data_IF_135713134629
#
_entry.id   IF_135713134629
#
_cell.length_a   1.000
_cell.length_b   1.000
_cell.length_c   1.000
_cell.angle_alpha   90.00
_cell.angle_beta   90.00
_cell.angle_gamma   90.00
#
_symmetry.space_group_name_H-M   'P 1'
#
loop_
_entity.id
_entity.type
_entity.pdbx_description
1 polymer ?
#
# COMPACT_ATOMS: atom_id res chain seq x y z
N UNK A 1 -23.85 5.28 -19.34
CA UNK A 1 -23.32 4.12 -19.39
C UNK A 1 -23.56 3.24 -19.07
N UNK A 2 -23.63 1.98 -19.58
CA UNK A 2 -24.15 0.15 -19.31
C UNK A 2 -23.34 0.12 -18.36
N UNK A 3 -23.91 -1.15 -17.03
CA UNK A 3 -23.37 -1.42 -15.90
C UNK A 3 -22.40 -2.46 -16.53
N UNK A 4 -21.73 -2.56 -17.75
CA UNK A 4 -20.61 -3.61 -18.12
C UNK A 4 -18.98 -2.63 -17.63
N UNK A 5 -19.25 -1.85 -17.38
CA UNK A 5 -17.67 -1.02 -18.10
C UNK A 5 -17.09 -0.69 -16.48
N UNK A 6 -18.01 -0.47 -15.20
CA UNK A 6 -16.97 -0.66 -14.25
C UNK A 6 -16.73 -1.89 -13.63
N UNK A 7 -17.06 -2.63 -13.65
CA UNK A 7 -17.47 -4.36 -13.39
C UNK A 7 -15.99 -4.56 -13.99
N UNK A 8 -15.36 -4.52 -15.40
CA UNK A 8 -14.28 -4.65 -15.46
C UNK A 8 -13.13 -4.13 -15.04
N UNK A 9 -13.50 -3.26 -14.15
CA UNK A 9 -12.53 -2.04 -13.20
C UNK A 9 -12.27 -2.91 -11.76
N UNK A 10 -13.39 -4.19 -11.76
CA UNK A 10 -13.30 -4.62 -10.37
C UNK A 10 -13.06 -6.11 -10.32
N UNK A 11 -11.58 -6.67 -9.84
CA UNK A 11 -10.82 -7.49 -9.89
C UNK A 11 -12.29 -8.79 -9.97
N UNK A 12 -11.83 -10.01 -10.62
CA UNK A 12 -12.84 -11.02 -10.82
C UNK A 12 -13.03 -11.48 -9.09
N UNK A 13 -11.86 -11.70 -8.63
CA UNK A 13 -12.12 -12.54 -7.00
C UNK A 13 -12.97 -11.48 -6.00
N UNK A 14 -13.04 -10.01 -6.04
CA UNK A 14 -13.29 -9.41 -5.40
C UNK A 14 -15.14 -9.15 -5.82
N UNK A 15 -15.59 -8.82 -7.28
CA UNK A 15 -16.58 -9.31 -7.51
C UNK A 15 -17.36 -10.37 -7.54
N UNK A 16 -16.88 -11.78 -7.15
CA UNK A 16 -17.18 -12.72 -6.95
C UNK A 16 -17.73 -12.96 -5.29
N UNK A 17 -16.61 -12.10 -4.75
CA UNK A 17 -17.30 -12.18 -3.53
C UNK A 17 -18.41 -11.31 -2.99
N UNK A 18 -18.33 -10.06 -3.45
CA UNK A 18 -19.46 -9.17 -3.24
C UNK A 18 -20.89 -9.75 -4.22
N UNK A 19 -20.63 -10.71 -4.83
CA UNK A 19 -21.94 -11.43 -5.97
C UNK A 19 -22.29 -12.32 -5.03
N UNK A 20 -21.59 -13.07 -3.78
CA UNK A 20 -21.74 -13.84 -2.99
C UNK A 20 -22.71 -13.25 -1.62
N UNK A 21 -22.26 -12.13 -1.37
CA UNK A 21 -23.26 -11.86 -0.50
C UNK A 21 -22.95 -10.19 -0.29
N UNK A 22 -23.89 -9.32 -0.94
CA UNK A 22 -24.42 -7.92 -1.17
C UNK A 22 -24.07 -7.14 0.40
N UNK A 23 -23.87 -7.58 1.34
CA UNK A 23 -23.79 -7.13 2.49
C UNK A 23 -22.57 -7.53 2.90
N UNK A 24 -21.32 -7.66 2.14
CA UNK A 24 -20.12 -8.25 2.47
C UNK A 24 -19.64 -6.36 2.71
N UNK A 25 -18.45 -6.52 3.36
CA UNK A 25 -17.60 -5.42 3.39
C UNK A 25 -16.30 -5.86 3.04
N UNK A 26 -15.49 -4.84 1.87
CA UNK A 26 -14.27 -5.41 1.58
C UNK A 26 -13.29 -4.19 2.42
N UNK A 27 -11.52 -4.34 2.72
CA UNK A 27 -10.54 -4.00 2.30
C UNK A 27 -10.44 -3.69 1.19
N UNK A 28 -10.04 -2.45 0.47
CA UNK A 28 -10.09 -2.34 -0.98
C UNK A 28 -8.89 -1.41 -1.11
N UNK A 29 -8.02 -1.81 -2.71
CA UNK A 29 -7.13 -1.13 -2.95
C UNK A 29 -7.70 -0.58 -4.66
N UNK A 30 -7.83 1.15 -4.27
CA UNK A 30 -7.78 1.84 -5.89
C UNK A 30 -7.06 1.85 -6.34
N UNK A 31 -6.87 1.54 -7.58
CA UNK A 31 -5.33 1.92 -8.57
C UNK A 31 -6.13 3.33 -9.23
N UNK A 32 -5.09 4.26 -9.26
CA UNK A 32 -5.55 4.85 -10.91
C UNK A 32 -4.62 4.87 -11.98
N UNK A 33 -5.20 5.91 -12.57
CA UNK A 33 -3.87 5.83 -14.07
C UNK A 33 -2.61 6.16 -13.64
N UNK A 34 -1.87 5.89 -14.27
CA UNK A 34 -0.19 5.78 -13.93
C UNK A 34 0.57 7.47 -14.37
N UNK A 35 1.02 7.80 -13.22
CA UNK A 35 1.86 9.30 -13.47
C UNK A 35 3.07 8.71 -14.44
N UNK A 36 2.83 7.90 -15.40
CA UNK A 36 4.51 8.22 -16.46
C UNK A 36 3.64 9.00 -17.50
N UNK A 37 2.51 9.70 -17.26
CA UNK A 37 1.74 9.87 -18.27
C UNK A 37 2.28 11.60 -18.55
N UNK A 38 1.97 11.96 -16.70
CA UNK A 38 2.53 13.16 -16.13
C UNK A 38 3.65 13.53 -16.25
N UNK A 39 4.70 12.58 -15.74
CA UNK A 39 5.67 13.18 -15.69
C UNK A 39 6.72 13.17 -17.17
N UNK A 40 6.19 12.78 -18.31
CA UNK A 40 6.49 13.16 -19.54
C UNK A 40 5.87 14.85 -19.89
N UNK A 41 4.84 15.70 -19.08
CA UNK A 41 4.41 16.77 -19.29
C UNK A 41 5.42 17.86 -18.08
N UNK A 42 5.25 17.36 -16.98
CA UNK A 42 5.75 18.38 -15.89
C UNK A 42 7.26 18.83 -15.59
N UNK A 43 8.02 18.55 -16.11
CA UNK A 43 9.68 18.40 -16.28
C UNK A 43 10.39 18.37 -17.34
N UNK A 44 9.91 18.35 -18.54
CA UNK A 44 10.53 18.72 -19.89
C UNK A 44 10.90 20.26 -20.29
N UNK A 45 10.32 21.34 -19.13
CA UNK A 45 10.63 22.47 -18.93
C UNK A 45 11.73 22.93 -18.34
N UNK A 46 12.39 21.68 -17.06
CA UNK A 46 13.82 22.27 -16.80
C UNK A 46 14.34 22.29 -17.43
N UNK A 47 15.09 23.46 -17.96
CA UNK A 47 16.03 23.63 -19.08
C UNK A 47 17.20 23.17 -18.70
N UNK A 48 18.29 22.53 -19.61
CA UNK A 48 19.50 21.91 -19.88
C UNK A 48 20.35 22.37 -18.80
N UNK A 49 19.75 23.57 -17.79
CA UNK A 49 20.96 24.31 -16.97
C UNK A 49 20.49 23.61 -15.56
N UNK A 50 19.70 23.16 -15.57
CA UNK A 50 18.80 22.65 -14.24
C UNK A 50 19.79 21.58 -13.12
N UNK A 51 20.18 21.95 -11.76
CA UNK A 51 20.67 21.07 -11.26
C UNK A 51 20.00 19.72 -11.16
N UNK A 52 20.84 18.65 -10.34
CA UNK A 52 19.77 17.34 -10.16
C UNK A 52 19.12 17.34 -9.01
N UNK A 53 19.29 18.02 -8.48
CA UNK A 53 18.35 18.70 -6.92
C UNK A 53 16.85 19.63 -7.54
N UNK A 54 17.11 20.57 -8.19
CA UNK A 54 15.86 21.29 -9.17
C UNK A 54 15.28 20.20 -9.91
N UNK A 55 15.91 19.40 -10.71
CA UNK A 55 14.98 18.06 -11.04
C UNK A 55 14.06 17.27 -10.87
N UNK A 56 14.80 16.90 -9.66
CA UNK A 56 14.59 15.73 -8.87
C UNK A 56 13.03 16.35 -7.71
N UNK A 57 13.41 17.42 -7.23
CA UNK A 57 12.28 18.60 -6.83
C UNK A 57 11.15 18.69 -7.90
N UNK A 58 11.11 19.06 -9.30
CA UNK A 58 10.15 18.84 -10.19
C UNK A 58 9.41 17.65 -10.08
N UNK A 59 9.88 16.45 -9.98
CA UNK A 59 9.71 15.19 -10.66
C UNK A 59 8.57 15.09 -8.82
N UNK A 60 8.90 15.01 -8.21
CA UNK A 60 8.36 14.96 -7.29
C UNK A 60 7.13 15.82 -6.82
N UNK A 61 6.84 17.17 -7.18
CA UNK A 61 5.98 18.10 -7.24
C UNK A 61 5.31 17.27 -8.03
N UNK A 62 5.45 17.11 -9.58
CA UNK A 62 4.61 16.89 -10.47
C UNK A 62 3.71 15.55 -10.41
N UNK A 63 4.52 14.28 -9.37
CA UNK A 63 4.28 13.55 -9.78
C UNK A 63 2.91 13.55 -8.33
N UNK A 64 3.46 14.37 -7.14
CA UNK A 64 2.53 14.68 -6.03
C UNK A 64 1.06 15.26 -6.81
N UNK A 65 1.06 16.14 -7.40
CA UNK A 65 0.34 17.24 -7.94
C UNK A 65 -0.49 16.06 -8.77
N UNK A 66 0.00 15.29 -9.97
CA UNK A 66 -0.92 14.38 -10.53
C UNK A 66 -1.79 13.30 -9.69
N UNK A 67 -1.33 12.52 -8.62
CA UNK A 67 -2.01 12.22 -8.13
C UNK A 67 -2.81 12.80 -6.93
N UNK A 68 -2.73 13.96 -6.27
CA UNK A 68 -3.96 14.76 -6.06
C UNK A 68 -5.34 15.34 -6.96
N UNK A 69 -4.72 15.32 -8.42
CA UNK A 69 -5.99 15.65 -8.78
C UNK A 69 -6.59 14.22 -9.54
N UNK A 70 -6.19 13.24 -9.29
CA UNK A 70 -6.49 12.02 -10.12
C UNK A 70 -7.13 11.13 -9.07
N UNK A 71 -6.58 11.86 -7.43
CA UNK A 71 -7.75 11.07 -6.57
C UNK A 71 -8.82 11.76 -6.12
N UNK A 72 -9.15 13.87 -6.57
CA UNK A 72 -10.21 14.50 -6.27
C UNK A 72 -11.10 13.94 -6.37
N UNK A 73 -11.65 12.81 -7.34
CA UNK A 73 -13.53 12.40 -7.18
C UNK A 73 -13.43 11.36 -6.33
N UNK A 74 -12.38 10.84 -5.73
CA UNK A 74 -12.57 9.40 -5.05
C UNK A 74 -12.82 10.37 -3.38
N UNK A 75 -12.02 11.44 -3.42
CA UNK A 75 -11.96 12.16 -2.00
C UNK A 75 -13.40 12.41 -1.49
N UNK A 76 -14.44 13.42 -3.11
CA UNK A 76 -15.09 13.98 -2.59
C UNK A 76 -16.47 13.23 -2.29
N UNK A 77 -15.77 11.54 -3.10
CA UNK A 77 -17.44 10.72 -3.25
C UNK A 77 -16.70 10.23 -1.79
N UNK A 78 -16.56 9.92 -0.73
CA UNK A 78 -16.03 9.54 0.51
C UNK A 78 -16.28 10.56 1.19
N UNK A 79 -16.30 11.89 0.98
CA UNK A 79 -16.31 12.60 1.70
C UNK A 79 -18.42 12.81 1.95
N UNK A 80 -19.04 12.37 1.19
CA UNK A 80 -20.34 11.96 1.05
C UNK A 80 -21.00 10.92 1.20
N UNK A 81 -20.00 9.82 1.61
CA UNK A 81 -20.58 8.67 1.23
C UNK A 81 -21.52 8.53 2.72
N UNK A 82 -22.12 7.33 2.96
CA UNK A 82 -23.15 7.42 4.07
C UNK A 82 -22.44 6.40 4.99
N UNK A 83 -22.90 6.86 6.34
CA UNK A 83 -22.28 6.24 7.35
C UNK A 83 -22.25 4.91 7.61
N UNK A 84 -21.04 4.52 8.15
CA UNK A 84 -21.15 3.18 7.54
C UNK A 84 -20.59 1.87 6.59
N UNK A 85 -20.99 3.22 5.25
CA UNK A 85 -20.32 2.48 3.84
C UNK A 85 -18.49 2.64 3.54
N UNK A 86 -17.93 2.91 4.69
CA UNK A 86 -16.59 2.22 5.10
C UNK A 86 -15.89 3.28 6.37
N UNK A 87 -14.85 2.72 6.90
CA UNK A 87 -14.47 2.67 8.04
C UNK A 87 -13.29 3.84 8.11
N UNK A 88 -12.21 3.77 6.64
CA UNK A 88 -11.24 4.78 6.83
C UNK A 88 -10.85 5.01 5.50
N UNK A 89 -9.66 5.94 5.12
CA UNK A 89 -8.90 5.94 4.11
C UNK A 89 -7.75 6.42 3.70
N UNK A 90 -6.74 5.93 3.26
CA UNK A 90 -5.82 6.37 3.20
C UNK A 90 -5.33 6.68 1.30
N UNK A 91 -4.42 7.83 1.15
CA UNK A 91 -4.20 7.99 -0.10
C UNK A 91 -2.51 8.19 -0.29
N UNK A 92 -2.47 7.61 -1.59
CA UNK A 92 -0.93 7.29 -1.45
C UNK A 92 -0.47 7.93 -2.90
N UNK A 93 0.21 8.66 -3.16
CA UNK A 93 1.28 9.43 -4.37
C UNK A 93 1.73 9.08 -5.29
N UNK A 94 3.14 8.28 -4.48
CA UNK A 94 3.79 7.29 -5.28
C UNK A 94 3.14 6.50 -6.10
N UNK A 95 2.62 5.95 -5.83
CA UNK A 95 2.02 4.87 -6.77
C UNK A 95 0.83 4.86 -7.00
N UNK A 96 0.13 6.10 -7.36
CA UNK A 96 -0.95 6.79 -7.12
C UNK A 96 -2.35 5.91 -7.48
N UNK A 97 -2.89 5.78 -5.43
CA UNK A 97 -3.56 4.52 -5.20
C UNK A 97 -3.86 5.41 -3.99
N UNK A 98 -5.30 4.65 -3.35
CA UNK A 98 -5.48 5.04 -2.64
C UNK A 98 -6.75 3.38 -1.93
N UNK A 99 -6.46 3.51 -0.26
CA UNK A 99 -7.13 2.62 0.39
C UNK A 99 -8.55 2.99 1.09
N UNK A 100 -9.25 1.91 0.65
CA UNK A 100 -10.33 2.15 1.79
C UNK A 100 -10.73 0.63 2.36
N UNK A 101 -10.62 1.13 3.59
CA UNK A 101 -11.42 0.09 5.08
C UNK A 101 -12.40 0.08 4.95
N UNK A 102 -13.05 -1.40 4.94
CA UNK A 102 -14.19 -2.08 4.91
C UNK A 102 -15.54 -1.45 4.29
N UNK A 103 -15.30 -0.84 2.67
CA UNK A 103 -16.22 -0.70 1.86
C UNK A 103 -17.04 -1.65 1.66
N UNK A 104 -18.30 -0.85 1.64
CA UNK A 104 -19.42 -1.86 1.40
C UNK A 104 -19.34 -2.33 0.05
N UNK A 105 -20.03 -3.03 -0.92
CA UNK A 105 -19.97 -3.71 -2.07
C UNK A 105 -20.68 -2.24 -2.81
N UNK A 106 -21.86 -1.79 -2.54
CA UNK A 106 -22.35 -0.02 -2.96
C UNK A 106 -21.49 0.89 -3.46
N UNK A 107 -20.41 1.04 -2.14
CA UNK A 107 -19.50 1.66 -2.37
C UNK A 107 -18.20 0.78 -3.59
N UNK A 108 -18.07 0.51 -3.67
CA UNK A 108 -16.77 -0.38 -4.42
C UNK A 108 -17.49 -0.13 -5.91
N UNK A 109 -18.86 -0.51 -6.01
CA UNK A 109 -19.42 0.19 -7.41
C UNK A 109 -19.70 1.59 -7.92
N UNK A 110 -19.67 2.53 -7.19
CA UNK A 110 -19.45 4.10 -7.08
C UNK A 110 -18.26 4.35 -7.09
N UNK A 111 -17.10 3.75 -6.66
CA UNK A 111 -15.26 4.12 -6.74
C UNK A 111 -14.87 3.62 -8.24
N UNK A 112 -15.42 2.10 -8.52
CA UNK A 112 -15.30 1.87 -9.77
C UNK A 112 -16.03 2.69 -11.29
N UNK A 113 -16.97 3.34 -10.77
CA UNK A 113 -17.65 4.21 -11.98
C UNK A 113 -17.17 5.55 -12.06
N UNK A 114 -15.80 5.69 -11.16
CA UNK A 114 -15.44 7.29 -11.25
C UNK A 114 -13.92 7.12 -12.88
N UNK A 115 -13.76 7.92 -13.49
CA UNK A 115 -13.34 8.06 -14.40
C UNK A 115 -11.64 7.69 -14.74
N UNK A 116 -11.19 8.55 -13.19
CA UNK A 116 -9.82 8.86 -13.06
C UNK A 116 -9.43 6.93 -12.38
N UNK A 117 -10.11 5.78 -12.21
CA UNK A 117 -9.80 4.65 -11.46
C UNK A 117 -9.61 3.52 -12.47
N UNK A 118 -9.27 2.91 -12.36
CA UNK A 118 -8.21 1.70 -13.53
C UNK A 118 -8.43 0.90 -13.06
N UNK A 119 -8.73 0.42 -11.62
CA UNK A 119 -8.80 -0.92 -11.17
C UNK A 119 -9.10 -0.61 -9.07
N UNK A 120 -10.09 -1.70 -9.06
CA UNK A 120 -10.09 -1.68 -7.69
C UNK A 120 -10.14 -3.15 -7.40
N UNK A 121 -9.41 -3.70 -6.19
CA UNK A 121 -9.08 -5.01 -5.87
C UNK A 121 -8.74 -5.00 -4.35
N UNK A 122 -9.19 -6.62 -3.79
CA UNK A 122 -9.09 -6.20 -2.65
C UNK A 122 -7.23 -6.19 -1.77
N UNK A 123 -7.69 -5.61 -0.94
CA UNK A 123 -6.38 -5.36 -0.42
C UNK A 123 -5.73 -7.06 -0.04
N UNK A 124 -4.07 -6.59 -0.60
CA UNK A 124 -3.51 -8.50 -0.18
C UNK A 124 -2.45 -7.65 0.90
N UNK A 125 -2.81 -8.83 2.17
CA UNK A 125 -2.14 -8.88 3.90
C UNK A 125 -1.57 -10.21 3.59
N UNK A 126 -0.04 -9.74 3.57
CA UNK A 126 0.97 -10.89 3.22
C UNK A 126 1.79 -11.02 5.08
N UNK A 127 1.46 -12.37 5.80
CA UNK A 127 1.73 -12.76 7.49
C UNK A 127 2.86 -12.91 7.15
N UNK A 128 3.95 -12.68 7.50
CA UNK A 128 5.12 -12.61 7.84
C UNK A 128 5.55 -13.89 8.94
N UNK A 129 5.61 -14.99 8.86
CA UNK A 129 6.05 -16.35 9.94
C UNK A 129 7.32 -15.67 10.35
N UNK A 130 8.09 -15.39 10.79
CA UNK A 130 9.50 -14.96 11.90
C UNK A 130 9.41 -16.91 11.76
N UNK A 131 10.34 -17.35 11.54
CA UNK A 131 10.62 -18.37 12.04
C UNK A 131 12.20 -18.11 12.73
N UNK A 132 11.57 -18.15 14.47
CA UNK A 132 11.95 -17.69 15.19
C UNK A 132 13.01 -19.38 15.64
N UNK A 133 13.13 -20.36 14.70
CA UNK A 133 13.83 -21.17 15.42
C UNK A 133 14.44 -20.93 16.87
N UNK A 134 13.78 -21.38 17.69
CA UNK A 134 14.99 -21.83 19.29
C UNK A 134 16.26 -22.54 18.55
N UNK A 135 17.10 -22.34 18.95
CA UNK A 135 18.48 -23.16 18.96
C UNK A 135 18.07 -23.90 20.26
N UNK A 136 17.31 -24.65 20.25
CA UNK A 136 17.29 -25.63 21.70
C UNK A 136 18.66 -26.38 21.54
N UNK A 137 19.42 -26.70 22.65
CA UNK A 137 20.64 -27.28 23.24
C UNK A 137 21.45 -27.13 22.59
N UNK A 138 22.46 -26.88 22.67
CA UNK A 138 23.94 -27.10 22.78
C UNK A 138 24.31 -27.53 23.96
N UNK A 139 24.46 -28.99 24.17
CA UNK A 139 24.78 -29.56 25.30
C UNK A 139 26.66 -29.17 25.87
N UNK A 140 26.33 -28.34 27.24
CA UNK A 140 27.46 -28.13 27.98
C UNK A 140 29.07 -29.39 27.63
N UNK A 141 29.64 -29.44 27.24
CA UNK A 141 30.98 -29.99 27.54
C UNK A 141 31.75 -29.43 28.51
N UNK A 142 31.46 -29.51 29.75
CA UNK A 142 32.27 -29.65 31.50
C UNK A 142 33.40 -30.17 31.00
N UNK A 143 34.77 -28.81 31.11
CA UNK A 143 36.06 -29.74 30.99
C UNK A 143 36.95 -29.65 32.66
N UNK A 144 37.00 -30.74 33.22
CA UNK A 144 37.92 -30.00 34.28
C UNK A 144 39.21 -29.74 34.10
N UNK A 145 39.17 -28.65 34.82
CA UNK A 145 41.34 -28.23 34.56
C UNK A 145 41.56 -28.52 35.59
N UNK A 146 42.77 -29.45 36.39
CA UNK A 146 43.20 -29.79 37.31
C UNK A 146 43.79 -28.99 38.04
N UNK A 147 43.74 -29.34 39.64
CA UNK A 147 44.71 -28.75 40.11
C UNK A 147 46.45 -28.67 39.88
N UNK A 148 46.71 -27.86 39.92
CA UNK A 148 47.89 -27.68 40.57
C UNK A 148 48.28 -26.49 41.40
N UNK A 149 49.13 -26.90 42.32
CA UNK A 149 49.25 -26.00 43.33
C UNK A 149 50.94 -24.90 42.66
N UNK A 150 50.24 -23.72 43.27
CA UNK A 150 51.90 -23.17 43.62
C UNK A 150 51.62 -22.50 44.81
N UNK A 151 52.14 -22.50 45.91
CA UNK A 151 52.18 -21.46 46.75
C UNK A 151 52.70 -20.33 46.64
N UNK A 152 51.91 -19.31 47.59
CA UNK A 152 52.47 -18.20 48.24
C UNK A 152 52.77 -18.21 49.41
N UNK A 153 54.12 -17.67 49.99
CA UNK A 153 53.89 -17.27 51.92
C UNK A 153 53.56 -16.12 51.74
N UNK A 154 53.27 -15.72 52.78
CA UNK A 154 53.19 -14.61 53.77
C UNK A 154 54.44 -14.07 53.89
N UNK A 155 54.48 -12.92 53.68
CA UNK A 155 54.82 -11.57 55.13
C UNK A 155 54.59 -10.21 54.32
#
# INVERSE_FOLDING_TARGET
>A
MSASDYETKISASLLAAMRADASAQADVMVQFESPEQALERGCATAGAGASRGERTTCLVDSLQHFAEAAQEELKALLARAPAGSYASSSFFWINNSAAVKKASAALIEEIAQLAAVREVRAEQIFQLHGSAQADADAPTKKKPLGRMALGVVED
#
